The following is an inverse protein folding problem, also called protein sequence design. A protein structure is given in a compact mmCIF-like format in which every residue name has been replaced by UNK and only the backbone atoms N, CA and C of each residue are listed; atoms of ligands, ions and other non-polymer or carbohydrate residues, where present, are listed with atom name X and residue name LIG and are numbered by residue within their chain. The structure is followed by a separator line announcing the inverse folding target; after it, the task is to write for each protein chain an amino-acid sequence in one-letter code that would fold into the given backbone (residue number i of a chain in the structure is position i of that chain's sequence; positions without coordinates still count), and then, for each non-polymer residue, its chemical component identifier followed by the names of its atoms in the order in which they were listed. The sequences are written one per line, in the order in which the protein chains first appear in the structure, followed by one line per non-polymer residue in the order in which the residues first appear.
data_IF_456274724408
#
_entry.id   IF_456274724408
#
_cell.length_a   1.000
_cell.length_b   1.000
_cell.length_c   1.000
_cell.angle_alpha   90.00
_cell.angle_beta   90.00
_cell.angle_gamma   90.00
#
_symmetry.space_group_name_H-M   'P 1'
#
loop_
_entity.id
_entity.type
_entity.pdbx_description
1 polymer ?
#
# COMPACT_ATOMS: atom_id res chain seq x y z
N UNK A 1 -17.04 19.98 26.34
CA UNK A 1 -17.38 18.96 25.08
C UNK A 1 -15.98 18.24 24.57
N UNK A 2 -15.41 17.11 25.20
CA UNK A 2 -14.39 16.64 24.06
C UNK A 2 -14.96 15.60 23.04
N UNK A 3 -15.05 16.19 21.73
CA UNK A 3 -15.69 15.48 20.82
C UNK A 3 -14.84 14.33 20.68
N UNK A 4 -15.46 13.57 20.95
CA UNK A 4 -14.82 11.87 21.25
C UNK A 4 -14.54 11.78 19.54
N UNK A 5 -13.13 11.56 19.12
CA UNK A 5 -12.75 11.02 17.37
C UNK A 5 -13.55 10.14 17.60
N UNK A 6 -14.52 9.96 15.65
CA UNK A 6 -15.00 8.77 15.37
C UNK A 6 -14.24 7.70 15.45
N UNK A 7 -14.75 6.30 15.59
CA UNK A 7 -13.90 5.26 15.27
C UNK A 7 -14.20 4.73 14.03
N UNK A 8 -12.63 4.50 13.60
CA UNK A 8 -12.26 3.82 12.43
C UNK A 8 -13.44 3.19 11.29
N UNK A 9 -14.37 1.95 12.45
CA UNK A 9 -15.37 1.86 11.66
C UNK A 9 -16.31 2.64 10.81
N UNK A 10 -16.95 4.21 11.79
CA UNK A 10 -17.54 4.61 11.34
C UNK A 10 -17.22 5.51 10.55
N UNK A 11 -15.85 5.79 10.28
CA UNK A 11 -15.31 6.39 9.16
C UNK A 11 -15.46 5.79 7.86
N UNK A 12 -15.06 4.66 8.18
CA UNK A 12 -15.12 3.45 6.82
C UNK A 12 -16.90 2.92 6.59
N UNK A 13 -17.49 3.32 7.49
CA UNK A 13 -18.84 2.75 6.67
C UNK A 13 -19.63 3.28 5.48
N UNK A 14 -19.16 4.69 4.83
CA UNK A 14 -19.48 4.44 3.58
C UNK A 14 -18.78 4.09 2.76
N UNK A 15 -17.73 3.49 2.96
CA UNK A 15 -16.84 2.50 1.81
C UNK A 15 -16.73 1.20 2.40
N UNK A 16 -17.31 0.31 3.35
CA UNK A 16 -17.30 -0.68 3.76
C UNK A 16 -17.28 -1.84 2.76
N UNK A 17 -18.44 -1.98 1.56
CA UNK A 17 -18.78 -2.73 0.61
C UNK A 17 -17.57 -3.15 -0.21
N UNK A 18 -17.28 -1.95 -0.99
CA UNK A 18 -16.10 -1.84 -1.75
C UNK A 18 -14.73 -1.82 -0.55
N UNK A 19 -13.96 -1.84 0.45
CA UNK A 19 -12.94 -2.76 1.33
C UNK A 19 -13.34 -4.33 1.25
N UNK A 20 -14.50 -4.74 1.44
CA UNK A 20 -14.82 -5.81 0.89
C UNK A 20 -14.17 -6.53 -0.01
N UNK A 21 -14.33 -6.13 -1.05
CA UNK A 21 -14.61 -6.16 -2.66
C UNK A 21 -12.95 -6.02 -2.82
N UNK A 22 -11.67 -4.96 -1.85
CA UNK A 22 -10.67 -5.18 -2.25
C UNK A 22 -10.09 -6.28 -1.67
N UNK A 23 -10.21 -7.06 -0.59
CA UNK A 23 -10.22 -7.80 -0.14
C UNK A 23 -10.37 -8.95 -0.78
N UNK A 24 -10.93 -9.24 -1.90
CA UNK A 24 -11.53 -9.95 -2.61
C UNK A 24 -10.45 -10.23 -4.06
N UNK A 25 -10.57 -8.60 -4.32
CA UNK A 25 -9.72 -8.73 -5.63
C UNK A 25 -8.47 -8.86 -5.61
N UNK A 26 -8.09 -8.59 -3.69
CA UNK A 26 -6.34 -9.55 -3.33
C UNK A 26 -6.22 -10.71 -3.67
N UNK A 27 -7.52 -11.17 -3.01
CA UNK A 27 -7.07 -13.01 -2.85
C UNK A 27 -7.32 -13.70 -4.26
N UNK A 28 -7.85 -13.03 -4.94
CA UNK A 28 -8.21 -13.36 -6.30
C UNK A 28 -6.77 -13.43 -7.61
N UNK A 29 -5.76 -11.87 -7.22
CA UNK A 29 -4.90 -12.08 -7.60
C UNK A 29 -3.45 -12.48 -7.05
N UNK A 30 -3.73 -13.36 -5.97
CA UNK A 30 -2.24 -13.42 -5.31
C UNK A 30 -2.57 -15.46 -5.40
N UNK A 31 -3.67 -15.46 -6.38
CA UNK A 31 -3.73 -17.33 -7.07
C UNK A 31 -2.23 -17.30 -7.65
N UNK A 32 -2.01 -18.24 -7.63
CA UNK A 32 -0.45 -18.73 -8.76
C UNK A 32 -0.45 -20.37 -8.56
N UNK A 33 -0.09 -21.07 -9.58
CA UNK A 33 -0.11 -22.38 -9.94
C UNK A 33 1.05 -22.58 -8.79
N UNK A 34 1.77 -22.21 -8.06
CA UNK A 34 2.77 -22.32 -7.19
C UNK A 34 2.03 -22.29 -5.78
N UNK A 35 1.88 -22.37 -5.25
CA UNK A 35 0.90 -23.27 -4.32
C UNK A 35 1.54 -22.52 -2.91
N UNK A 36 3.13 -22.15 -2.97
CA UNK A 36 3.68 -21.79 -1.68
C UNK A 36 2.85 -19.97 -2.03
N UNK A 37 2.51 -19.26 -2.88
CA UNK A 37 2.59 -18.11 -3.21
C UNK A 37 0.94 -17.57 -2.36
N UNK A 38 0.06 -18.64 -3.12
CA UNK A 38 -1.73 -18.44 -2.27
C UNK A 38 -1.34 -18.37 -0.88
N UNK A 39 -0.27 -19.63 -0.31
CA UNK A 39 -0.57 -20.03 0.89
C UNK A 39 0.33 -18.85 2.03
N UNK A 40 1.16 -17.91 1.34
CA UNK A 40 1.73 -16.54 2.52
C UNK A 40 0.68 -15.69 2.44
N UNK A 41 0.07 -15.31 0.67
CA UNK A 41 -0.56 -14.42 0.75
C UNK A 41 -2.01 -14.38 1.76
N UNK A 42 -2.16 -15.41 1.91
CA UNK A 42 -3.22 -15.88 2.82
C UNK A 42 -2.69 -15.64 4.12
N UNK A 43 -1.65 -16.14 4.59
CA UNK A 43 -1.11 -15.70 5.77
C UNK A 43 -0.98 -14.16 6.32
N UNK A 44 -0.48 -13.62 5.28
CA UNK A 44 -0.38 -11.87 5.26
C UNK A 44 -2.15 -11.16 5.53
N UNK A 45 -3.28 -11.69 4.58
CA UNK A 45 -4.13 -11.37 4.94
C UNK A 45 -4.90 -11.37 6.48
N UNK A 46 -4.75 -12.37 6.41
CA UNK A 46 -5.19 -13.17 7.63
C UNK A 46 -4.76 -12.41 8.90
N UNK A 47 -3.26 -11.61 9.42
CA UNK A 47 -2.83 -11.00 9.74
C UNK A 47 -3.51 -9.81 10.10
N UNK A 48 -4.46 -9.75 9.44
CA UNK A 48 -5.70 -8.25 9.06
C UNK A 48 -4.58 -6.93 8.51
N UNK A 49 -5.27 -6.22 9.22
CA UNK A 49 -4.66 -4.66 8.43
C UNK A 49 -5.71 -3.77 8.97
N UNK A 50 -5.43 -2.12 8.48
CA UNK A 50 -6.53 -1.27 9.00
C UNK A 50 -7.09 -0.64 7.45
N UNK A 51 -6.46 -1.51 6.57
CA UNK A 51 -6.70 -1.25 5.49
C UNK A 51 -6.79 0.18 4.84
N UNK A 52 -5.91 1.40 5.64
CA UNK A 52 -6.28 2.64 5.43
C UNK A 52 -5.52 3.28 4.33
N UNK A 53 -4.72 2.77 3.12
CA UNK A 53 -4.50 3.23 2.03
C UNK A 53 -5.70 2.81 0.92
N UNK A 54 -6.02 1.75 0.63
CA UNK A 54 -6.91 1.61 0.28
C UNK A 54 -8.25 2.31 0.30
N UNK A 55 -8.61 2.72 1.88
CA UNK A 55 -9.39 3.31 2.33
C UNK A 55 -9.25 4.92 1.68
N UNK A 56 -8.38 5.50 1.75
CA UNK A 56 -8.00 6.63 1.31
C UNK A 56 -8.16 6.85 -0.43
N UNK A 57 -8.06 5.84 -1.06
CA UNK A 57 -8.20 5.79 -2.62
C UNK A 57 -9.73 5.75 -3.11
N UNK A 58 -10.22 4.62 -2.24
CA UNK A 58 -12.05 5.02 -2.34
C UNK A 58 -12.72 6.16 -2.25
N UNK A 59 -12.11 6.64 -1.02
CA UNK A 59 -12.69 8.04 -0.62
C UNK A 59 -12.50 8.97 -1.41
N UNK A 60 -11.61 9.42 -2.12
CA UNK A 60 -10.75 10.47 -3.44
C UNK A 60 -11.12 9.83 -4.35
N UNK A 61 -11.77 8.61 -4.67
CA UNK A 61 -12.29 8.82 -6.06
C UNK A 61 -13.97 8.55 -5.99
N UNK A 62 -14.52 8.44 -5.20
CA UNK A 62 -15.69 8.85 -4.42
C UNK A 62 -16.06 10.81 -4.32
N UNK A 63 -14.80 10.99 -3.76
CA UNK A 63 -14.88 12.43 -3.59
C UNK A 63 -15.07 13.36 -4.95
N UNK A 64 -13.79 12.93 -5.75
CA UNK A 64 -13.88 13.00 -7.04
C UNK A 64 -15.16 12.73 -8.08
N UNK A 65 -15.94 12.46 -7.38
CA UNK A 65 -17.64 11.56 -8.60
C UNK A 65 -17.35 10.40 -9.39
N UNK A 66 -16.17 9.89 -8.84
CA UNK A 66 -15.94 8.61 -10.07
C UNK A 66 -17.28 7.18 -8.90
N UNK A 67 -17.94 6.36 -9.97
CA UNK A 67 -18.63 5.41 -9.35
C UNK A 67 -17.90 4.23 -9.78
N UNK A 68 -17.22 3.95 -10.54
CA UNK A 68 -16.61 2.70 -11.38
C UNK A 68 -15.93 1.28 -10.58
N UNK A 69 -15.83 0.65 -11.06
CA UNK A 69 -15.87 -0.56 -10.22
C UNK A 69 -13.58 -0.37 -10.22
N UNK A 70 -12.93 0.30 -11.42
CA UNK A 70 -11.30 0.30 -11.22
C UNK A 70 -10.77 0.79 -10.34
N UNK A 71 -11.51 1.19 -8.96
CA UNK A 71 -11.45 1.87 -7.79
C UNK A 71 -10.80 1.06 -7.08
N UNK A 72 -11.65 0.01 -7.20
CA UNK A 72 -11.59 -1.51 -6.52
C UNK A 72 -10.04 -1.87 -6.84
N UNK A 73 -9.86 -2.41 -8.27
CA UNK A 73 -8.65 -2.57 -8.33
C UNK A 73 -7.76 -1.87 -8.17
N UNK A 74 -7.60 -0.18 -8.00
CA UNK A 74 -6.28 0.09 -8.13
C UNK A 74 -6.26 0.38 -6.56
N UNK A 75 -7.50 0.13 -5.63
CA UNK A 75 -7.01 0.20 -4.29
C UNK A 75 -6.23 -1.19 -3.89
N UNK A 76 -6.92 -2.13 -4.64
CA UNK A 76 -6.06 -3.48 -4.29
C UNK A 76 -4.64 -3.04 -5.05
N UNK A 77 -4.13 -2.78 -6.14
CA UNK A 77 -3.00 -2.18 -6.62
C UNK A 77 -2.00 -2.00 -5.06
N UNK A 78 -2.84 -1.17 -4.66
CA UNK A 78 -1.96 -0.28 -3.60
C UNK A 78 -1.66 -1.04 -2.66
N UNK A 79 -2.82 -1.84 -1.82
CA UNK A 79 -2.35 -3.04 -0.92
C UNK A 79 -1.69 -4.08 -1.37
N UNK A 80 -1.25 -4.44 -2.32
CA UNK A 80 -0.14 -5.08 -3.34
C UNK A 80 1.02 -4.33 -2.90
N UNK A 81 1.57 -3.23 -3.60
CA UNK A 81 2.68 -2.32 -2.86
C UNK A 81 2.87 -2.27 -1.40
N UNK A 82 1.66 -2.21 -1.02
CA UNK A 82 1.96 -1.61 0.25
C UNK A 82 2.45 -3.40 1.20
N UNK A 83 1.61 -4.00 1.07
CA UNK A 83 2.32 -5.70 1.41
C UNK A 83 3.70 -5.59 1.08
N UNK A 84 4.05 -5.69 -0.17
CA UNK A 84 5.42 -5.90 -1.08
C UNK A 84 6.51 -5.14 0.02
N UNK A 85 6.07 -3.99 0.38
CA UNK A 85 7.28 -3.42 1.20
C UNK A 85 7.16 -3.99 2.69
N UNK A 86 6.03 -4.24 3.57
CA UNK A 86 6.37 -4.73 4.51
C UNK A 86 6.71 -6.21 4.46
N UNK A 87 6.47 -6.72 3.53
CA UNK A 87 7.57 -8.14 4.00
C UNK A 87 9.08 -7.89 3.17
N UNK A 88 9.37 -6.93 2.73
CA UNK A 88 10.79 -6.55 2.19
C UNK A 88 11.42 -5.79 3.65
N UNK A 89 10.73 -5.44 4.26
CA UNK A 89 11.00 -4.51 5.29
C UNK A 89 11.09 -5.08 6.37
N UNK A 90 10.12 -6.02 6.73
CA UNK A 90 10.23 -7.23 7.71
C UNK A 90 11.87 -7.98 7.96
N UNK A 91 12.37 -8.08 7.25
CA UNK A 91 13.54 -8.47 6.62
C UNK A 91 14.85 -7.80 6.70
N UNK A 92 14.80 -6.38 6.38
CA UNK A 92 15.66 -5.48 6.99
C UNK A 92 15.83 -5.01 8.07
N UNK A 93 14.81 -5.41 8.52
CA UNK A 93 14.65 -4.58 10.22
C UNK A 93 14.87 -5.74 10.72
N UNK A 94 14.88 -7.19 10.53
CA UNK A 94 15.54 -8.68 11.55
C UNK A 94 14.26 -8.57 12.67
N UNK A 95 13.19 -8.41 12.17
CA UNK A 95 11.63 -8.63 13.01
C UNK A 95 11.07 -9.70 13.20
N UNK A 96 11.28 -10.53 13.78
CA UNK A 96 10.66 -11.86 14.44
C UNK A 96 9.15 -11.71 13.90
N UNK A 97 8.48 -11.07 14.56
CA UNK A 97 7.61 -10.90 14.53
C UNK A 97 6.36 -9.40 13.78
N UNK A 98 5.20 -9.81 13.58
CA UNK A 98 4.40 -9.21 13.02
C UNK A 98 2.97 -8.96 13.55
N UNK A 99 2.23 -8.11 14.13
CA UNK A 99 1.01 -7.82 14.67
C UNK A 99 1.08 -9.29 15.51
N UNK A 100 1.78 -9.65 16.29
CA UNK A 100 1.91 -10.87 17.08
C UNK A 100 1.35 -12.33 16.49
N UNK A 101 2.03 -12.31 15.10
CA UNK A 101 2.55 -13.61 14.55
C UNK A 101 3.58 -13.15 13.85
N UNK A 102 4.51 -14.56 13.38
CA UNK A 102 5.76 -14.54 13.18
C UNK A 102 5.48 -13.54 11.72
N UNK A 103 6.98 -12.82 11.52
CA UNK A 103 7.16 -12.67 10.18
C UNK A 103 7.11 -13.80 9.11
N UNK A 104 7.22 -13.11 8.04
CA UNK A 104 6.97 -14.10 6.97
C UNK A 104 8.60 -14.71 6.64
N UNK A 105 9.58 -13.56 6.51
CA UNK A 105 10.97 -14.30 7.11
C UNK A 105 10.79 -15.36 8.25
N UNK A 106 10.85 -15.34 9.11
CA UNK A 106 11.33 -16.01 10.20
C UNK A 106 10.31 -17.68 9.96
N UNK A 107 9.09 -17.59 9.07
CA UNK A 107 8.96 -18.89 8.54
C UNK A 107 8.97 -19.29 7.97
N UNK A 108 9.68 -18.58 6.33
CA UNK A 108 9.46 -19.60 5.43
C UNK A 108 10.83 -18.89 5.14
N UNK A 109 11.28 -18.02 5.86
CA UNK A 109 12.67 -18.10 5.43
C UNK A 109 13.06 -16.51 4.31
N UNK A 110 14.27 -16.07 4.21
CA UNK A 110 15.24 -14.90 3.61
C UNK A 110 14.35 -14.78 2.26
N UNK A 111 15.14 -16.26 1.71
CA UNK A 111 14.86 -16.25 0.27
C UNK A 111 13.60 -15.92 -0.13
N UNK A 112 12.89 -16.95 -0.10
CA UNK A 112 11.45 -17.42 0.42
C UNK A 112 10.56 -15.42 -0.14
N UNK A 113 11.02 -14.82 1.26
CA UNK A 113 10.45 -13.59 1.66
C UNK A 113 10.47 -12.37 0.87
N UNK A 114 11.96 -12.68 0.28
CA UNK A 114 12.42 -11.50 -0.81
C UNK A 114 11.97 -11.45 -2.35
N UNK A 115 11.72 -12.95 -2.44
CA UNK A 115 11.22 -13.59 -3.85
C UNK A 115 9.64 -13.03 -3.70
N UNK A 116 8.97 -12.98 -2.72
CA UNK A 116 7.58 -13.01 -2.55
C UNK A 116 7.02 -11.71 -2.64
N UNK A 117 8.37 -10.67 -2.20
CA UNK A 117 7.89 -9.17 -1.99
C UNK A 117 7.96 -8.72 -3.70
N UNK A 118 9.08 -9.12 -4.18
CA UNK A 118 9.49 -9.19 -5.90
C UNK A 118 7.82 -9.60 -6.31
N UNK A 119 7.93 -10.62 -6.37
CA UNK A 119 6.10 -10.84 -6.77
C UNK A 119 5.24 -10.44 -6.92
N UNK A 120 4.77 -9.98 -5.19
CA UNK A 120 3.87 -8.84 -5.30
C UNK A 120 3.61 -7.49 -5.25
N UNK A 121 5.02 -6.99 -5.76
CA UNK A 121 5.17 -5.47 -6.38
C UNK A 121 4.85 -5.90 -7.63
N UNK A 122 5.34 -6.75 -8.77
CA UNK A 122 4.95 -6.91 -10.46
C UNK A 122 3.98 -7.04 -10.58
N UNK A 123 3.02 -8.52 -9.88
CA UNK A 123 1.70 -8.65 -9.43
C UNK A 123 0.98 -7.21 -9.67
N UNK A 124 1.34 -6.50 -8.72
CA UNK A 124 0.67 -4.86 -8.67
C UNK A 124 0.70 -3.95 -9.51
N UNK A 125 2.06 -3.99 -10.27
CA UNK A 125 2.27 -3.25 -11.78
C UNK A 125 1.61 -4.04 -12.94
N UNK A 126 1.22 -5.39 -12.74
CA UNK A 126 0.69 -6.15 -13.76
C UNK A 126 -1.04 -5.89 -13.96
N UNK A 127 -1.76 -5.93 -12.35
CA UNK A 127 -3.18 -5.55 -12.33
C UNK A 127 -3.35 -4.17 -12.91
N UNK A 128 -2.19 -3.17 -12.70
CA UNK A 128 -2.47 -1.41 -12.59
C UNK A 128 -2.41 -1.65 -14.30
N UNK A 129 -2.17 -2.42 -15.34
CA UNK A 129 -2.00 -2.26 -16.66
C UNK A 129 -3.31 -2.98 -17.08
N UNK A 130 -4.22 -3.24 -16.06
CA UNK A 130 -5.19 -4.11 -17.28
C UNK A 130 -6.48 -3.31 -17.31
N UNK A 131 -6.03 -1.91 -17.35
CA UNK A 131 -6.78 -0.64 -17.77
C UNK A 131 -6.13 0.32 -18.90
N UNK A 132 -4.93 0.12 -18.96
CA UNK A 132 -4.02 0.76 -19.88
C UNK A 132 -3.84 2.25 -19.61
N UNK A 133 -4.14 2.54 -18.42
CA UNK A 133 -4.20 4.30 -18.05
C UNK A 133 -2.49 4.61 -17.31
N UNK A 134 -1.73 4.61 -18.18
CA UNK A 134 -0.01 4.99 -18.23
C UNK A 134 0.06 6.17 -17.09
N UNK A 135 -0.42 6.96 -16.86
CA UNK A 135 -0.39 7.95 -15.79
C UNK A 135 -0.56 7.56 -14.78
N UNK A 136 -1.50 6.58 -14.00
CA UNK A 136 -1.42 6.23 -12.81
C UNK A 136 -0.64 4.90 -12.55
N UNK A 137 -0.28 4.26 -13.88
CA UNK A 137 1.18 3.84 -13.76
C UNK A 137 2.70 4.57 -13.07
N UNK A 138 2.49 5.73 -13.91
CA UNK A 138 3.63 6.68 -13.46
C UNK A 138 3.67 6.86 -12.42
N UNK A 139 2.09 7.18 -11.56
CA UNK A 139 2.55 7.41 -10.59
C UNK A 139 2.86 6.56 -9.20
N UNK A 140 2.11 5.20 -9.52
CA UNK A 140 3.08 4.28 -8.72
C UNK A 140 4.24 3.96 -8.75
N UNK A 141 4.65 3.81 -10.01
CA UNK A 141 6.46 3.93 -10.16
C UNK A 141 7.12 4.79 -9.65
N UNK A 142 6.73 6.01 -9.64
CA UNK A 142 7.18 7.31 -8.76
C UNK A 142 7.25 7.31 -7.34
N UNK A 143 6.01 6.99 -6.93
CA UNK A 143 5.59 6.61 -5.37
C UNK A 143 6.65 5.53 -4.83
N UNK A 144 6.61 4.70 -5.17
CA UNK A 144 7.43 3.44 -5.35
C UNK A 144 9.01 3.54 -5.38
N UNK A 145 9.47 4.29 -6.27
CA UNK A 145 10.93 4.51 -6.26
C UNK A 145 10.79 5.35 -5.07
N UNK A 146 10.36 6.61 -4.83
CA UNK A 146 10.51 7.08 -3.71
C UNK A 146 10.81 6.79 -2.06
N UNK A 147 9.64 5.49 -2.29
CA UNK A 147 9.58 4.99 -0.94
C UNK A 147 11.05 3.93 -1.16
N UNK A 148 11.46 3.53 -2.05
CA UNK A 148 12.73 2.44 -2.36
C UNK A 148 13.71 3.57 -2.12
N UNK A 149 14.03 4.96 -2.19
CA UNK A 149 15.57 5.93 -2.10
C UNK A 149 14.78 6.27 -0.81
N UNK A 150 13.96 6.48 0.37
CA UNK A 150 13.38 6.43 1.39
C UNK A 150 14.33 5.40 2.61
N UNK A 151 13.79 4.29 2.23
CA UNK A 151 14.37 3.24 3.00
C UNK A 151 15.87 2.96 2.71
N UNK A 152 16.71 3.37 1.68
CA UNK A 152 18.02 3.47 1.55
C UNK A 152 18.67 4.72 2.58
N UNK A 153 18.06 5.63 2.27
CA UNK A 153 18.20 6.84 3.31
C UNK A 153 17.98 6.59 4.77
N UNK A 154 17.09 5.77 5.16
CA UNK A 154 17.04 5.28 6.41
C UNK A 154 17.87 4.69 7.10
N UNK A 155 18.25 3.62 5.91
CA UNK A 155 19.97 3.16 6.36
C UNK A 155 21.11 3.86 6.66
N UNK A 156 21.22 4.66 5.71
CA UNK A 156 22.27 5.66 5.67
C UNK A 156 22.70 6.58 7.19
N UNK A 157 21.13 6.57 7.74
CA UNK A 157 21.38 7.41 9.12
C UNK A 157 20.79 6.78 10.39
N UNK A 158 21.15 4.86 10.37
CA UNK A 158 20.63 4.38 11.37
C UNK A 158 21.82 4.29 12.44
N UNK A 159 21.48 4.74 13.69
CA UNK A 159 22.62 4.95 14.41
C UNK A 159 23.63 6.65 14.50
N UNK A 160 22.85 7.28 13.51
CA UNK A 160 23.24 8.87 13.68
C UNK A 160 22.51 9.65 14.57
N UNK A 161 23.18 9.87 15.78
CA UNK A 161 22.63 10.92 16.50
C UNK A 161 22.61 12.39 16.29
N UNK A 162 23.26 12.33 14.65
CA UNK A 162 23.62 13.89 14.27
C UNK A 162 22.88 14.39 13.21
N UNK A 163 21.34 13.20 13.43
CA UNK A 163 20.32 13.66 12.02
C UNK A 163 19.61 14.42 12.82
N UNK A 164 19.05 15.45 11.42
CA UNK A 164 18.42 16.62 11.45
C UNK A 164 17.05 16.58 11.48
N UNK A 165 15.90 17.25 12.00
CA UNK A 165 14.74 17.11 11.95
C UNK A 165 13.98 17.40 10.50
N UNK A 166 14.81 18.01 9.49
CA UNK A 166 14.77 18.21 8.35
C UNK A 166 14.37 16.91 7.58
N UNK A 167 16.06 16.00 8.06
CA UNK A 167 16.20 14.86 7.02
C UNK A 167 15.41 13.41 8.06
N UNK A 168 15.20 13.30 9.10
CA UNK A 168 13.93 12.41 9.61
C UNK A 168 12.34 13.03 9.40
N UNK A 169 12.55 14.04 8.44
CA UNK A 169 10.53 14.44 7.91
C UNK A 169 10.75 14.18 6.32
N UNK A 170 12.22 14.04 5.87
CA UNK A 170 12.32 13.43 4.64
C UNK A 170 11.88 12.26 4.42
N UNK A 171 12.33 11.16 5.26
CA UNK A 171 12.90 9.89 5.39
C UNK A 171 11.27 9.34 5.51
N UNK A 172 10.32 10.06 6.47
CA UNK A 172 8.71 9.51 6.77
C UNK A 172 8.10 10.01 5.61
N UNK A 173 8.28 11.51 5.24
CA UNK A 173 7.90 11.66 3.52
C UNK A 173 7.84 10.76 2.43
N UNK A 174 8.62 10.24 1.97
CA UNK A 174 9.70 9.43 1.48
C UNK A 174 8.72 8.03 1.69
N UNK A 175 9.60 6.87 3.08
CA UNK A 175 8.93 5.94 3.16
C UNK A 175 7.63 5.69 3.70
N UNK A 176 6.50 6.85 4.22
CA UNK A 176 5.17 6.85 4.32
C UNK A 176 4.24 7.16 3.60
N UNK A 177 4.87 9.00 3.53
CA UNK A 177 3.41 9.84 3.16
C UNK A 177 2.88 10.29 1.58
N UNK A 178 4.64 9.70 1.09
CA UNK A 178 4.18 9.47 -0.53
C UNK A 178 3.06 8.59 -1.18
N UNK A 179 3.26 7.39 -0.49
CA UNK A 179 1.96 6.31 -0.76
C UNK A 179 0.67 6.85 -0.12
N UNK A 180 0.26 7.39 1.07
CA UNK A 180 -0.98 7.95 0.83
C UNK A 180 -1.18 9.05 0.08
N UNK A 181 -0.22 9.62 -0.20
CA UNK A 181 -0.55 10.69 -1.55
C UNK A 181 -0.81 10.59 -2.71
N UNK A 182 -0.06 9.11 -3.15
CA UNK A 182 -0.72 8.48 -4.49
C UNK A 182 -1.92 7.73 -4.11
N UNK A 183 -2.15 7.04 -3.06
CA UNK A 183 -3.44 7.03 -3.14
C UNK A 183 -5.11 8.15 -3.64
N UNK A 184 -4.14 9.07 -2.85
CA UNK A 184 -5.38 10.17 -2.84
C UNK A 184 -5.39 10.67 -4.57
N UNK A 185 -4.22 10.39 -4.95
CA UNK A 185 -4.25 11.07 -6.26
C UNK A 185 -4.76 9.89 -7.48
N UNK A 186 -4.22 8.91 -7.17
CA UNK A 186 -5.32 7.81 -8.51
C UNK A 186 -6.08 7.77 -7.95
N UNK A 187 -6.86 8.08 -6.82
CA UNK A 187 -8.71 7.89 -6.80
C UNK A 187 -9.00 8.91 -7.21
N UNK A 188 -8.51 10.46 -7.43
CA UNK A 188 -8.82 11.53 -8.04
C UNK A 188 -8.52 11.42 -9.84
N UNK A 189 -7.47 10.52 -9.94
CA UNK A 189 -7.48 10.94 -11.63
C UNK A 189 -8.59 10.08 -12.40
N UNK A 190 -9.59 8.60 -11.75
CA UNK A 190 -10.44 7.53 -12.32
C UNK A 190 -11.84 8.59 -12.83
N UNK A 191 -11.81 9.75 -11.84
CA UNK A 191 -12.72 10.80 -12.89
C UNK A 191 -12.26 11.77 -13.92
N UNK A 192 -10.93 11.71 -13.76
CA UNK A 192 -10.30 13.04 -14.60
C UNK A 192 -10.88 14.71 -14.01
N UNK A 193 -10.66 14.64 -13.21
CA UNK A 193 -11.16 16.22 -11.94
C UNK A 193 -9.41 16.78 -12.88
N UNK A 194 -10.59 18.17 -12.40
CA UNK A 194 -9.56 19.12 -12.84
C UNK A 194 -8.06 18.90 -11.80
N UNK A 195 -6.93 19.65 -12.44
CA UNK A 195 -5.74 19.51 -11.41
C UNK A 195 -5.50 20.08 -10.73
N UNK A 196 -6.28 21.24 -10.15
CA UNK A 196 -6.49 22.08 -8.95
C UNK A 196 -6.85 20.71 -7.83
N UNK A 197 -8.26 20.32 -8.15
CA UNK A 197 -8.61 19.12 -7.14
C UNK A 197 -7.87 17.90 -7.35
N UNK A 198 -7.08 17.31 -8.12
CA UNK A 198 -6.04 16.14 -7.94
C UNK A 198 -5.41 16.73 -7.08
N UNK A 199 -4.67 18.43 -7.07
CA UNK A 199 -3.87 18.36 -6.35
C UNK A 199 -4.00 18.81 -4.98
N UNK A 200 -5.37 18.96 -4.91
CA UNK A 200 -5.78 18.91 -3.29
C UNK A 200 -6.30 17.79 -2.59
N UNK A 201 -6.29 16.70 -3.48
CA UNK A 201 -6.57 15.40 -2.73
C UNK A 201 -5.15 14.69 -2.26
#
# INVERSE_FOLDING_TARGET
MEKSSPALSQIFEPIRADLERVDQEFARHVQSKVQLIPQIGQYIQTSGGKRIRPAVLLMASRLAGYQGDRAILYAAVVEFVHTATLVHDDIIDDSDLRRGRLAVHSRWGNDITVLLGDYLYIKSMAMALMHDELEIIRVLCDVTLRMIEGELYQLTKNGDAGITEDEHFDIVRRKTAHLFAGCAQIGGMLNRVPADLAQAL
#
